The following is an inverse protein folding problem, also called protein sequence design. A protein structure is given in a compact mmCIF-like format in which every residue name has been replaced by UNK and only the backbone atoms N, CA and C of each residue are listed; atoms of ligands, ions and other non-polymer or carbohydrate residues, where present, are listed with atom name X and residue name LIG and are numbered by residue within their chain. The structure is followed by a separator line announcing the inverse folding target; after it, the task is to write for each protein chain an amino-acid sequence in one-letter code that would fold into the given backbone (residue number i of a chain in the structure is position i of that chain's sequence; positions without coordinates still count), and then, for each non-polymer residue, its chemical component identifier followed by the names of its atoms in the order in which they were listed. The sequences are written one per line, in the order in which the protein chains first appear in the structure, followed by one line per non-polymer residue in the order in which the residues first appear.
data_IF_559111370519
#
_entry.id   IF_559111370519
#
_cell.length_a   1.000
_cell.length_b   1.000
_cell.length_c   1.000
_cell.angle_alpha   90.00
_cell.angle_beta   90.00
_cell.angle_gamma   90.00
#
_symmetry.space_group_name_H-M   'P 1'
#
loop_
_entity.id
_entity.type
_entity.pdbx_description
1 polymer ?
#
# COMPACT_ATOMS: atom_id res chain seq x y z
N UNK A 1 9.29 28.40 -15.24
CA UNK A 1 9.24 27.70 -13.94
C UNK A 1 10.28 26.76 -14.49
N UNK A 2 10.52 26.34 -13.71
CA UNK A 2 11.89 24.96 -13.93
C UNK A 2 10.99 23.92 -14.63
N UNK A 3 11.11 23.18 -15.56
CA UNK A 3 10.54 22.18 -15.93
C UNK A 3 10.74 20.74 -15.29
N UNK A 4 11.74 20.43 -14.36
CA UNK A 4 12.26 19.66 -13.81
C UNK A 4 11.38 19.44 -12.26
N UNK A 5 10.78 20.63 -11.96
CA UNK A 5 10.28 20.99 -10.80
C UNK A 5 8.68 20.30 -11.08
N UNK A 6 8.04 21.01 -12.47
CA UNK A 6 6.99 20.55 -12.64
C UNK A 6 6.91 18.88 -13.11
N UNK A 7 8.00 18.55 -13.25
CA UNK A 7 7.71 16.84 -13.84
C UNK A 7 7.82 16.51 -12.11
N UNK A 8 8.72 16.38 -11.22
CA UNK A 8 8.53 16.42 -9.80
C UNK A 8 6.89 16.34 -9.42
N UNK A 9 6.42 17.44 -9.36
CA UNK A 9 4.86 17.72 -9.25
C UNK A 9 4.07 17.09 -9.84
N UNK A 10 4.15 16.76 -11.12
CA UNK A 10 3.16 15.64 -11.39
C UNK A 10 3.50 14.06 -11.11
N UNK A 11 4.84 14.08 -10.76
CA UNK A 11 5.56 12.91 -10.37
C UNK A 11 4.61 12.47 -8.82
N UNK A 12 4.50 13.30 -8.06
CA UNK A 12 4.04 13.37 -6.62
C UNK A 12 2.55 13.03 -6.94
N UNK A 13 1.93 13.86 -7.44
CA UNK A 13 0.36 14.15 -8.13
C UNK A 13 0.14 12.55 -8.51
N UNK A 14 0.53 11.79 -9.01
CA UNK A 14 0.27 10.74 -9.84
C UNK A 14 0.46 9.39 -8.39
N UNK A 15 1.91 9.85 -7.77
CA UNK A 15 1.87 9.19 -6.50
C UNK A 15 1.18 8.72 -5.93
N UNK A 16 0.09 10.33 -5.43
CA UNK A 16 -0.98 10.09 -4.45
C UNK A 16 -2.04 9.60 -5.32
N UNK A 17 -2.24 9.83 -6.74
CA UNK A 17 -3.18 9.00 -6.99
C UNK A 17 -2.87 7.62 -7.06
N UNK A 18 -2.40 6.77 -7.21
CA UNK A 18 -2.05 5.64 -7.41
C UNK A 18 -2.32 5.04 -6.09
N UNK A 19 -1.60 5.44 -5.17
CA UNK A 19 -1.60 5.22 -3.67
C UNK A 19 -3.15 5.09 -2.99
N UNK A 20 -3.68 6.07 -3.13
CA UNK A 20 -5.44 6.09 -2.76
C UNK A 20 -6.02 4.68 -2.57
N UNK A 21 -6.34 3.92 -3.72
CA UNK A 21 -7.33 2.86 -3.82
C UNK A 21 -6.98 1.63 -3.21
N UNK A 22 -5.26 1.64 -2.65
CA UNK A 22 -4.46 0.13 -2.17
C UNK A 22 -5.31 0.77 -0.44
N UNK A 23 -5.33 1.78 -0.19
CA UNK A 23 -6.20 1.74 1.06
C UNK A 23 -7.78 1.72 1.21
N UNK A 24 -8.09 2.48 -0.01
CA UNK A 24 -9.36 2.85 0.12
C UNK A 24 -10.27 1.28 -0.22
N UNK A 25 -9.83 0.42 -1.54
CA UNK A 25 -10.19 -0.47 -1.96
C UNK A 25 -9.66 -1.66 -1.68
N UNK A 26 -8.48 -1.58 -1.47
CA UNK A 26 -7.50 -2.99 -0.70
C UNK A 26 -8.60 -3.05 1.08
N UNK A 27 -8.73 -1.88 1.76
CA UNK A 27 -9.33 -2.53 3.00
C UNK A 27 -10.91 -2.87 2.46
N UNK A 28 -11.89 -2.55 1.73
CA UNK A 28 -12.86 -2.99 1.62
C UNK A 28 -13.39 -4.22 0.95
N UNK A 29 -11.66 -4.81 0.25
CA UNK A 29 -11.88 -6.17 -0.37
C UNK A 29 -11.42 -6.86 0.84
N UNK A 30 -10.74 -6.41 1.72
CA UNK A 30 -10.57 -7.70 2.69
C UNK A 30 -11.98 -7.85 3.55
N UNK A 31 -12.44 -6.58 3.70
CA UNK A 31 -13.64 -6.82 4.73
C UNK A 31 -14.88 -7.56 3.99
N UNK A 32 -15.09 -7.59 2.63
CA UNK A 32 -16.12 -7.83 1.53
C UNK A 32 -16.06 -9.67 1.36
N UNK A 33 -14.44 -9.87 1.46
CA UNK A 33 -14.31 -11.31 1.27
C UNK A 33 -13.71 -11.88 2.40
N UNK A 34 -14.05 -11.94 3.50
CA UNK A 34 -13.79 -12.80 4.53
C UNK A 34 -14.61 -12.51 5.33
N UNK A 35 -14.71 -13.60 6.40
CA UNK A 35 -15.73 -13.80 7.12
C UNK A 35 -16.21 -13.17 7.83
N UNK A 36 -17.59 -12.30 8.51
CA UNK A 36 -17.62 -11.42 9.80
C UNK A 36 -17.38 -11.92 11.17
N UNK A 37 -16.82 -13.31 11.14
CA UNK A 37 -16.02 -13.38 12.23
C UNK A 37 -14.26 -13.37 12.19
N UNK A 38 -14.37 -13.42 11.05
CA UNK A 38 -12.77 -13.12 10.70
C UNK A 38 -12.12 -12.02 10.73
N UNK A 39 -13.31 -11.13 9.75
CA UNK A 39 -12.88 -9.82 9.21
C UNK A 39 -12.25 -8.90 10.21
N UNK A 40 -12.09 -8.78 11.51
CA UNK A 40 -11.83 -8.12 12.57
C UNK A 40 -10.17 -8.47 12.68
N UNK A 41 -9.69 -9.39 12.73
CA UNK A 41 -8.12 -9.74 12.84
C UNK A 41 -7.56 -9.83 11.23
N UNK A 42 -8.05 -9.95 10.15
CA UNK A 42 -7.38 -9.44 8.94
C UNK A 42 -7.31 -7.84 8.34
N UNK A 43 -8.36 -7.48 9.60
CA UNK A 43 -8.23 -5.83 9.04
C UNK A 43 -6.96 -5.07 10.51
N UNK A 44 -6.81 -5.91 11.23
CA UNK A 44 -5.63 -5.58 12.39
C UNK A 44 -4.58 -5.96 11.92
N UNK A 45 -4.47 -6.95 10.69
CA UNK A 45 -3.28 -7.51 10.10
C UNK A 45 -2.64 -6.49 9.21
N UNK A 46 -3.77 -6.02 8.90
CA UNK A 46 -3.61 -5.31 7.42
C UNK A 46 -3.12 -3.41 8.45
N UNK A 47 -3.79 -3.82 9.25
CA UNK A 47 -3.22 -2.13 9.75
C UNK A 47 -1.94 -2.09 10.37
N UNK A 48 -1.36 -3.21 11.07
CA UNK A 48 -0.22 -3.37 11.70
C UNK A 48 0.98 -3.22 10.66
N UNK A 49 0.81 -4.18 9.50
CA UNK A 49 1.67 -3.92 8.13
C UNK A 49 1.82 -2.51 7.81
N UNK A 50 0.47 -2.04 7.65
CA UNK A 50 0.64 -0.74 7.10
C UNK A 50 1.56 -0.04 7.95
N UNK A 51 1.23 0.16 9.51
CA UNK A 51 1.81 1.09 10.01
C UNK A 51 3.58 0.59 10.25
N UNK A 52 3.67 -0.38 10.04
CA UNK A 52 5.40 -0.80 10.03
C UNK A 52 5.85 -0.12 8.31
N UNK A 53 5.30 -0.22 7.54
CA UNK A 53 5.53 0.26 6.57
C UNK A 53 6.45 1.45 6.48
N UNK A 54 6.07 3.04 7.15
CA UNK A 54 6.63 3.91 7.51
C UNK A 54 8.11 4.12 8.08
N UNK A 55 8.37 3.02 9.39
CA UNK A 55 9.09 3.28 10.05
C UNK A 55 9.81 2.01 9.12
N UNK A 56 9.95 1.02 8.34
CA UNK A 56 10.82 0.70 7.85
C UNK A 56 12.09 1.71 6.61
N UNK A 57 11.04 2.65 6.35
CA UNK A 57 10.90 3.70 4.98
C UNK A 57 11.45 4.98 5.83
N UNK A 58 11.38 4.99 6.88
CA UNK A 58 12.49 5.73 7.59
C UNK A 58 14.03 5.59 8.17
N UNK A 59 13.99 4.36 8.10
CA UNK A 59 15.44 3.83 8.42
C UNK A 59 16.18 3.69 7.10
N UNK A 60 15.71 2.86 6.23
CA UNK A 60 16.18 2.76 4.68
C UNK A 60 16.37 4.29 3.89
N UNK A 61 15.05 5.05 3.69
CA UNK A 61 15.73 6.60 3.25
C UNK A 61 16.49 7.21 4.21
N UNK A 62 16.76 7.33 5.47
CA UNK A 62 17.60 7.87 6.20
C UNK A 62 19.69 7.25 5.98
N UNK A 63 19.08 5.85 5.81
CA UNK A 63 20.26 5.36 5.00
C UNK A 63 20.57 5.78 3.77
N UNK A 64 20.08 5.90 2.81
CA UNK A 64 20.28 5.88 0.83
C UNK A 64 20.68 7.62 1.42
N UNK A 65 20.11 8.62 2.37
CA UNK A 65 20.87 9.71 2.61
C UNK A 65 22.48 10.28 2.88
N UNK A 66 23.05 8.73 3.07
CA UNK A 66 24.39 8.10 3.68
C UNK A 66 25.64 8.23 2.22
N UNK A 67 24.59 8.00 1.10
CA UNK A 67 25.30 7.97 -0.31
C UNK A 67 24.97 9.44 -1.16
N UNK A 68 26.10 9.70 -1.55
CA UNK A 68 25.67 10.89 -2.47
C UNK A 68 25.26 10.69 -3.28
N UNK A 69 24.44 11.55 -4.25
CA UNK A 69 22.91 11.41 -5.55
C UNK A 69 24.20 11.51 -6.50
N UNK A 70 25.37 11.88 -6.63
CA UNK A 70 25.89 11.38 -8.25
C UNK A 70 27.13 10.37 -7.85
N UNK A 71 26.81 9.33 -7.04
CA UNK A 71 27.84 7.89 -6.83
C UNK A 71 27.88 7.52 -8.07
N UNK A 72 27.13 7.74 -9.16
CA UNK A 72 27.35 6.81 -10.61
C UNK A 72 27.87 7.20 -11.74
N UNK A 73 28.50 8.48 -11.55
CA UNK A 73 29.14 9.74 -12.16
C UNK A 73 30.91 9.14 -12.11
N UNK A 74 30.85 9.05 -13.46
CA UNK A 74 32.86 8.84 -13.92
C UNK A 74 33.17 10.34 -13.13
N UNK A 75 33.20 11.24 -13.30
CA UNK A 75 33.50 12.53 -13.17
C UNK A 75 33.36 13.57 -12.02
N UNK A 76 32.96 12.90 -11.33
CA UNK A 76 32.52 13.92 -9.61
C UNK A 76 34.01 13.84 -8.54
N UNK A 77 34.44 15.61 -8.01
CA UNK A 77 35.11 15.62 -7.29
C UNK A 77 34.86 14.74 -6.09
N UNK A 78 35.54 14.47 -4.99
CA UNK A 78 35.18 13.89 -3.49
C UNK A 78 34.77 15.22 -3.07
N UNK A 79 32.70 14.79 -2.95
CA UNK A 79 32.57 15.84 -1.89
C UNK A 79 32.40 15.29 -0.20
N UNK A 80 32.90 16.28 0.26
CA UNK A 80 32.48 15.90 1.85
C UNK A 80 31.60 16.08 2.29
N UNK A 81 30.84 15.12 3.27
CA UNK A 81 29.35 15.11 3.71
C UNK A 81 28.92 16.17 4.51
N UNK A 82 29.90 17.19 5.29
CA UNK A 82 29.74 18.58 5.41
C UNK A 82 29.72 19.46 4.22
N UNK A 83 30.07 19.27 3.00
CA UNK A 83 29.80 20.09 2.19
C UNK A 83 27.77 20.42 1.97
N UNK A 84 28.11 21.85 1.52
CA UNK A 84 25.77 22.27 1.47
C UNK A 84 25.37 21.17 0.34
N UNK A 85 26.47 21.12 -0.84
CA UNK A 85 25.99 20.83 -1.70
C UNK A 85 25.65 19.06 -1.79
N UNK A 86 25.88 18.43 -0.56
CA UNK A 86 26.00 17.28 -0.30
C UNK A 86 24.40 16.91 -0.06
N UNK A 87 23.78 16.16 -1.31
CA UNK A 87 22.78 15.78 -1.44
C UNK A 87 22.64 14.21 -1.54
N UNK A 88 21.76 13.69 -0.33
CA UNK A 88 21.98 12.47 -0.65
C UNK A 88 21.06 11.46 -1.77
N UNK A 89 21.18 10.23 -1.98
CA UNK A 89 21.06 9.55 -3.17
C UNK A 89 19.15 8.87 -2.59
N UNK A 90 18.54 10.21 -2.76
CA UNK A 90 16.62 9.84 -2.32
C UNK A 90 16.29 9.36 -3.50
N UNK A 91 16.42 9.52 -4.67
CA UNK A 91 15.85 9.16 -5.63
C UNK A 91 15.93 7.67 -5.81
N UNK A 92 16.38 6.88 -5.24
CA UNK A 92 16.84 5.34 -5.20
C UNK A 92 15.86 4.78 -4.23
N UNK A 93 14.85 5.59 -3.72
CA UNK A 93 13.69 5.07 -3.03
C UNK A 93 12.66 5.04 -3.80
N UNK A 94 12.49 5.96 -4.78
CA UNK A 94 11.77 5.82 -5.74
C UNK A 94 11.05 4.91 -6.57
N UNK A 95 12.36 4.50 -7.13
CA UNK A 95 13.11 3.53 -7.47
C UNK A 95 13.10 1.88 -7.63
N UNK A 96 12.98 2.11 -6.41
CA UNK A 96 13.12 0.64 -5.45
C UNK A 96 11.41 0.19 -5.30
N UNK A 97 11.15 1.47 -4.75
CA UNK A 97 9.09 1.62 -4.54
C UNK A 97 8.58 1.51 -6.21
N UNK A 98 8.77 1.88 -6.68
CA UNK A 98 8.24 1.53 -7.91
C UNK A 98 8.66 0.32 -8.73
N UNK A 99 9.51 -0.07 -8.54
CA UNK A 99 9.92 -1.93 -9.04
C UNK A 99 9.35 -2.90 -7.87
N UNK A 100 9.15 -2.53 -6.57
CA UNK A 100 8.33 -3.06 -5.91
C UNK A 100 6.62 -3.41 -6.09
N UNK A 101 6.22 -2.07 -6.39
CA UNK A 101 4.68 -1.84 -6.83
C UNK A 101 4.46 -2.69 -7.90
N UNK A 102 5.42 -2.89 -9.29
CA UNK A 102 4.92 -3.37 -10.03
C UNK A 102 5.16 -4.69 -9.62
N UNK A 103 5.95 -5.19 -9.54
CA UNK A 103 6.26 -6.55 -8.91
C UNK A 103 4.85 -7.13 -7.81
N UNK A 104 4.46 -6.46 -7.14
CA UNK A 104 3.23 -6.62 -6.38
C UNK A 104 1.62 -6.07 -7.16
N UNK A 105 1.91 -5.66 -8.19
CA UNK A 105 0.32 -5.01 -8.93
C UNK A 105 0.45 -6.52 -9.70
N UNK A 106 1.11 -7.12 -10.15
CA UNK A 106 1.05 -8.44 -10.90
C UNK A 106 0.27 -9.60 -10.43
N UNK A 107 0.40 -10.32 -9.15
CA UNK A 107 -0.17 -11.10 -8.14
C UNK A 107 -1.93 -10.26 -7.79
N UNK A 108 -1.95 -9.04 -7.67
CA UNK A 108 -3.35 -8.33 -7.47
C UNK A 108 -4.33 -8.32 -8.35
N UNK A 109 -3.52 -8.18 -9.58
CA UNK A 109 -4.43 -8.30 -11.14
C UNK A 109 -4.50 -9.86 -11.53
N UNK A 110 -4.06 -10.33 -11.13
CA UNK A 110 -4.77 -11.93 -10.80
C UNK A 110 -6.27 -12.33 -9.55
N UNK A 111 -6.50 -11.29 -9.04
CA UNK A 111 -7.25 -11.59 -7.62
C UNK A 111 -8.70 -11.52 -8.54
N UNK A 112 -9.54 -12.35 -8.32
CA UNK A 112 -11.01 -12.31 -8.84
C UNK A 112 -11.42 -10.89 -7.67
N UNK A 113 -12.80 -9.98 -7.68
CA UNK A 113 -13.25 -9.32 -7.52
C UNK A 113 -14.43 -9.32 -6.06
N UNK A 114 -14.41 -10.91 -6.68
CA UNK A 114 -15.54 -11.12 -4.76
C UNK A 114 -15.15 -13.05 -5.47
N UNK A 115 -14.20 -13.54 -3.88
CA UNK A 115 -14.20 -15.06 -4.13
C UNK A 115 -15.52 -15.75 -3.59
N UNK A 116 -15.22 -16.91 -4.61
CA UNK A 116 -16.07 -17.89 -4.50
C UNK A 116 -17.10 -18.41 -3.47
N UNK A 117 -16.41 -17.96 -2.04
CA UNK A 117 -16.49 -18.63 -0.72
C UNK A 117 -17.07 -17.40 -0.04
N UNK A 118 -16.53 -16.13 -0.45
CA UNK A 118 -17.55 -14.68 -0.09
C UNK A 118 -18.93 -15.22 -0.11
N UNK A 119 -19.04 -15.63 -1.46
CA UNK A 119 -20.63 -15.65 -2.15
C UNK A 119 -21.19 -16.63 -1.06
N UNK A 120 -20.76 -17.77 -1.01
CA UNK A 120 -21.09 -19.20 -0.33
C UNK A 120 -21.57 -18.21 1.36
N UNK A 121 -20.72 -17.75 1.74
CA UNK A 121 -20.74 -17.38 3.07
C UNK A 121 -21.85 -16.25 3.41
N UNK A 122 -22.22 -15.08 2.55
CA UNK A 122 -23.08 -14.54 2.40
C UNK A 122 -24.39 -14.77 2.29
N UNK A 123 -24.23 -16.09 1.29
CA UNK A 123 -25.88 -16.28 1.46
C UNK A 123 -26.01 -17.44 2.86
N UNK A 124 -25.28 -17.80 3.15
CA UNK A 124 -25.14 -18.63 4.86
C UNK A 124 -25.67 -17.58 6.11
N UNK A 125 -25.23 -16.16 5.98
CA UNK A 125 -25.20 -15.32 6.59
C UNK A 125 -27.07 -14.75 6.85
N UNK A 126 -27.01 -14.73 5.33
CA UNK A 126 -29.16 -13.90 4.66
C UNK A 126 -29.95 -15.27 5.30
N UNK A 127 -29.38 -16.59 5.02
CA UNK A 127 -30.25 -17.01 5.43
C UNK A 127 -30.53 -17.76 6.70
N UNK A 128 -29.44 -17.01 7.88
CA UNK A 128 -29.75 -17.31 8.96
C UNK A 128 -30.26 -16.13 9.69
N UNK A 129 -30.52 -15.32 9.26
CA UNK A 129 -30.78 -14.05 9.41
C UNK A 129 -32.36 -14.42 9.09
N UNK A 130 -32.82 -14.72 7.87
CA UNK A 130 -34.01 -15.01 7.45
C UNK A 130 -34.87 -16.24 8.58
N UNK A 131 -33.61 -17.20 8.57
CA UNK A 131 -34.06 -18.08 9.79
C UNK A 131 -34.67 -17.54 11.33
N UNK A 132 -33.73 -16.80 11.61
CA UNK A 132 -34.00 -16.40 13.14
C UNK A 132 -35.14 -15.53 12.81
N UNK A 133 -35.88 -14.95 11.84
CA UNK A 133 -36.57 -13.66 11.42
C UNK A 133 -37.92 -14.41 12.18
N UNK A 134 -37.72 -15.83 11.44
CA UNK A 134 -39.59 -16.90 11.17
C UNK A 134 -39.56 -17.49 12.54
N UNK A 135 -38.48 -17.61 13.26
CA UNK A 135 -38.36 -18.52 14.20
C UNK A 135 -38.82 -17.44 15.42
N UNK A 136 -38.23 -16.32 15.26
CA UNK A 136 -39.07 -14.92 16.34
C UNK A 136 -40.75 -15.03 15.96
N UNK A 137 -40.80 -14.92 14.72
CA UNK A 137 -42.52 -14.77 14.14
C UNK A 137 -43.30 -16.01 14.64
N UNK A 138 -42.60 -17.02 15.06
CA UNK A 138 -43.18 -18.33 15.58
C UNK A 138 -43.51 -18.35 17.34
N UNK A 139 -42.87 -17.65 17.52
CA UNK A 139 -42.46 -17.73 19.53
C UNK A 139 -43.63 -16.84 20.28
N UNK A 140 -44.23 -15.79 18.81
CA UNK A 140 -45.49 -14.66 19.42
C UNK A 140 -46.79 -15.12 18.99
#
# INVERSE_FOLDING_TARGET
MNPYFLLFILGQTLHGVGSTPLFSIGTTFIDENVTQKASPVYLAAHAVLTSFGPVIGVFVGGYLLNIYDDFDRVDHPPIARTDPRWIGAWWIGFLASSISALLIAFPILGFAHELPEAKRHRAKDVNQVIRDFMTAQVEY
#
